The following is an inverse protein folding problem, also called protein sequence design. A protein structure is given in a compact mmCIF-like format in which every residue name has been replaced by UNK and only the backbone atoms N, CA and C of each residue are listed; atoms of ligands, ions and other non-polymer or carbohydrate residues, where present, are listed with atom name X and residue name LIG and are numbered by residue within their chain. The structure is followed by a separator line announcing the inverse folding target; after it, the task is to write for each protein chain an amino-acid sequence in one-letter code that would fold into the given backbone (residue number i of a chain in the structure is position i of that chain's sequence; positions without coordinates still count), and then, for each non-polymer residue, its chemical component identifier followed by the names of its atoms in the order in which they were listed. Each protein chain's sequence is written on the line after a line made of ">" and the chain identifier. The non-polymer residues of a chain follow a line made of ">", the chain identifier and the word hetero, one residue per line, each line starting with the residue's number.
data_IF_728860433135
#
_entry.id   IF_728860433135
#
_cell.length_a   1.000
_cell.length_b   1.000
_cell.length_c   1.000
_cell.angle_alpha   90.00
_cell.angle_beta   90.00
_cell.angle_gamma   90.00
#
_symmetry.space_group_name_H-M   'P 1'
#
loop_
_entity.id
_entity.type
_entity.pdbx_description
1 polymer ?
#
# COMPACT_ATOMS: atom_id res chain seq x y z
N UNK A 1 6.55 20.80 10.78
CA UNK A 1 7.13 20.10 9.33
C UNK A 1 7.38 18.31 10.23
N UNK A 2 6.52 17.71 8.80
CA UNK A 2 6.68 16.65 8.88
C UNK A 2 7.72 15.90 7.97
N UNK A 3 8.12 14.81 8.36
CA UNK A 3 9.23 14.16 7.41
C UNK A 3 8.38 12.49 7.00
N UNK A 4 7.74 11.69 6.42
CA UNK A 4 7.30 10.52 5.83
C UNK A 4 8.50 9.80 5.55
N UNK A 5 9.15 8.75 5.56
CA UNK A 5 9.94 7.66 4.80
C UNK A 5 9.35 5.98 4.56
N UNK A 6 8.66 6.32 3.78
CA UNK A 6 8.19 4.93 3.33
C UNK A 6 9.55 4.04 2.29
N UNK A 7 10.08 3.13 2.99
CA UNK A 7 11.16 2.33 2.55
C UNK A 7 11.02 1.02 3.35
N UNK A 8 11.95 -0.08 2.49
CA UNK A 8 11.76 -1.38 3.29
C UNK A 8 13.14 -1.00 4.09
N UNK A 9 13.61 -2.39 4.89
CA UNK A 9 14.87 -2.44 6.25
C UNK A 9 16.10 -2.65 5.34
N UNK A 10 16.12 -3.23 4.35
CA UNK A 10 17.37 -3.20 3.83
C UNK A 10 17.63 -2.29 2.62
N UNK A 11 16.70 -1.41 2.65
CA UNK A 11 17.06 0.12 2.17
C UNK A 11 17.57 1.52 3.26
N UNK A 12 17.27 1.45 4.15
CA UNK A 12 17.29 2.03 5.09
C UNK A 12 19.43 2.57 4.74
N UNK A 13 19.40 3.77 4.30
CA UNK A 13 20.84 4.39 4.47
C UNK A 13 21.53 4.34 6.08
N UNK A 14 22.20 4.21 5.79
CA UNK A 14 23.59 4.10 7.10
C UNK A 14 23.45 5.62 7.86
N UNK A 15 22.99 6.29 7.08
CA UNK A 15 23.41 8.02 6.64
C UNK A 15 22.03 8.33 7.57
N UNK A 16 20.75 7.90 7.26
CA UNK A 16 19.56 8.46 7.41
C UNK A 16 18.88 8.99 9.02
N UNK A 17 20.49 8.38 10.13
CA UNK A 17 20.13 9.26 11.39
C UNK A 17 20.58 10.92 11.35
N UNK A 18 21.84 10.69 10.96
CA UNK A 18 22.57 11.84 10.25
C UNK A 18 21.77 12.69 9.90
N UNK A 19 20.67 12.46 8.67
CA UNK A 19 20.02 13.08 7.96
C UNK A 19 18.60 14.01 8.90
N UNK A 20 18.11 12.90 10.32
CA UNK A 20 17.03 13.29 10.55
C UNK A 20 17.65 14.06 11.90
N UNK A 21 18.81 13.99 12.43
CA UNK A 21 19.37 14.78 13.72
C UNK A 21 19.38 16.52 12.72
N UNK A 22 19.79 16.58 11.53
CA UNK A 22 20.10 18.11 10.49
C UNK A 22 18.74 18.61 10.78
N UNK A 23 17.78 17.92 9.98
CA UNK A 23 16.64 18.46 9.60
C UNK A 23 15.73 18.86 10.50
N UNK A 24 15.87 18.15 11.97
CA UNK A 24 14.88 18.27 13.19
C UNK A 24 15.76 19.03 14.48
N UNK A 25 17.05 19.64 14.21
CA UNK A 25 17.94 20.44 15.10
C UNK A 25 17.17 20.98 16.22
N UNK A 26 17.33 20.27 17.65
CA UNK A 26 16.66 21.49 18.14
C UNK A 26 15.38 21.09 18.66
N UNK A 27 14.08 20.15 17.89
CA UNK A 27 12.94 19.61 18.46
C UNK A 27 13.08 18.59 18.79
N UNK A 28 12.17 18.37 20.19
CA UNK A 28 11.80 16.38 20.29
C UNK A 28 11.03 16.29 19.27
N UNK A 29 11.61 14.69 18.94
CA UNK A 29 10.84 14.44 17.79
C UNK A 29 10.28 12.99 18.26
N UNK A 30 9.56 12.00 17.79
CA UNK A 30 9.10 10.52 17.77
C UNK A 30 9.91 9.77 16.86
N UNK A 31 10.08 8.62 16.55
CA UNK A 31 10.10 7.63 15.67
C UNK A 31 9.42 6.32 15.53
N UNK A 32 8.30 5.92 14.76
CA UNK A 32 8.01 5.12 15.10
C UNK A 32 8.11 3.86 13.73
N UNK A 33 8.44 2.60 14.44
CA UNK A 33 8.82 1.78 12.86
C UNK A 33 7.91 0.69 13.28
N UNK A 34 7.22 0.20 12.32
CA UNK A 34 6.27 -0.93 11.99
C UNK A 34 6.48 -1.77 10.69
N UNK A 35 6.26 -3.09 10.66
CA UNK A 35 6.44 -3.70 9.82
C UNK A 35 4.67 -3.12 8.98
N UNK A 36 4.62 -2.57 7.72
CA UNK A 36 3.76 -3.09 6.98
C UNK A 36 3.11 -5.09 6.76
N UNK A 37 2.20 -5.21 7.30
CA UNK A 37 1.86 -5.91 6.82
C UNK A 37 1.56 -6.80 5.83
N UNK A 38 2.43 -7.60 4.98
CA UNK A 38 2.23 -8.12 3.38
C UNK A 38 0.50 -7.63 3.69
N UNK A 39 0.34 -7.13 1.88
CA UNK A 39 -0.80 -7.08 1.91
C UNK A 39 -1.49 -7.92 1.54
N UNK A 40 -1.09 -9.11 1.36
CA UNK A 40 -1.24 -10.64 0.57
C UNK A 40 -1.82 -10.81 1.95
N UNK A 41 -0.60 -11.08 3.15
CA UNK A 41 -0.86 -11.85 4.32
C UNK A 41 -2.61 -11.00 5.28
N UNK A 42 -2.69 -9.85 5.05
CA UNK A 42 -3.55 -8.76 5.34
C UNK A 42 -5.04 -9.61 4.28
N UNK A 43 -5.08 -9.76 3.36
CA UNK A 43 -6.33 -10.22 2.75
C UNK A 43 -6.05 -11.75 2.86
N UNK A 44 -5.87 -12.63 3.36
CA UNK A 44 -5.61 -14.22 3.41
C UNK A 44 -5.60 -14.31 4.71
N UNK A 45 -5.53 -13.33 5.63
CA UNK A 45 -6.12 -13.76 6.99
C UNK A 45 -7.75 -13.79 7.43
N UNK A 46 -8.55 -13.80 6.85
CA UNK A 46 -10.08 -13.94 7.13
C UNK A 46 -10.15 -15.61 5.58
N UNK A 47 -10.57 -15.82 6.42
CA UNK A 47 -10.87 -17.26 5.53
C UNK A 47 -12.05 -17.11 4.67
N UNK A 48 -13.28 -16.60 4.88
CA UNK A 48 -14.20 -16.58 4.38
C UNK A 48 -13.87 -15.20 3.37
N UNK A 49 -12.70 -14.18 3.37
CA UNK A 49 -12.47 -13.43 2.16
C UNK A 49 -11.61 -14.34 1.22
N UNK A 50 -10.65 -15.03 1.51
CA UNK A 50 -9.73 -16.12 0.79
C UNK A 50 -10.80 -16.72 -0.43
N UNK A 51 -11.65 -17.65 0.29
CA UNK A 51 -13.37 -17.99 -0.54
C UNK A 51 -13.54 -17.45 -1.64
N UNK A 52 -14.01 -15.85 -1.07
CA UNK A 52 -14.82 -15.06 -1.91
C UNK A 52 -13.75 -14.52 -2.86
N UNK A 53 -12.53 -14.91 -2.88
CA UNK A 53 -11.89 -14.25 -3.55
C UNK A 53 -10.88 -15.20 -4.43
N UNK A 54 -10.73 -16.49 -4.28
CA UNK A 54 -10.89 -17.35 -5.16
C UNK A 54 -12.27 -18.05 -6.09
N UNK A 55 -13.32 -17.32 -5.26
CA UNK A 55 -14.49 -18.17 -6.33
C UNK A 55 -14.59 -17.05 -7.29
N UNK A 56 -14.41 -15.32 -6.96
CA UNK A 56 -14.72 -14.62 -7.88
C UNK A 56 -13.00 -14.61 -8.68
N UNK A 57 -11.53 -15.12 -8.89
CA UNK A 57 -10.97 -15.31 -9.93
C UNK A 57 -11.67 -16.78 -10.75
N UNK A 58 -12.13 -17.62 -10.51
CA UNK A 58 -12.48 -18.63 -11.21
C UNK A 58 -13.94 -18.44 -11.80
N UNK A 59 -14.38 -17.20 -11.77
CA UNK A 59 -15.73 -16.76 -12.58
C UNK A 59 -15.55 -16.09 -13.44
N UNK A 60 -15.60 -16.52 -14.46
CA UNK A 60 -15.47 -15.74 -15.63
C UNK A 60 -16.08 -14.54 -15.75
N UNK A 61 -15.35 -13.38 -16.04
CA UNK A 61 -15.92 -11.98 -15.81
C UNK A 61 -17.30 -11.69 -16.81
N UNK A 62 -18.53 -11.35 -15.97
CA UNK A 62 -20.04 -11.82 -16.99
C UNK A 62 -19.57 -10.59 -17.89
N UNK A 63 -18.96 -9.37 -17.34
CA UNK A 63 -18.25 -8.24 -18.52
C UNK A 63 -17.02 -8.10 -18.65
N UNK A 64 -16.70 -7.63 -19.87
CA UNK A 64 -14.91 -7.40 -19.87
C UNK A 64 -15.30 -6.15 -20.90
N UNK A 65 -14.85 -5.25 -20.23
CA UNK A 65 -14.48 -3.57 -20.61
C UNK A 65 -12.75 -3.80 -21.19
N UNK A 66 -13.12 -2.88 -22.56
CA UNK A 66 -11.67 -2.42 -22.68
C UNK A 66 -11.12 -0.51 -21.90
N UNK A 67 -10.35 -0.91 -21.35
CA UNK A 67 -10.11 1.41 -20.95
C UNK A 67 -11.04 2.12 -21.71
N UNK A 68 -10.99 1.96 -22.66
CA UNK A 68 -12.05 3.21 -23.52
C UNK A 68 -13.49 2.97 -23.18
N UNK A 69 -14.22 1.60 -23.78
CA UNK A 69 -15.68 1.51 -23.16
C UNK A 69 -15.87 1.32 -21.97
N UNK A 70 -14.99 1.67 -20.56
CA UNK A 70 -15.35 1.81 -19.99
C UNK A 70 -15.69 3.24 -19.48
N UNK A 71 -14.64 4.12 -20.40
CA UNK A 71 -15.04 5.41 -20.24
C UNK A 71 -15.91 6.10 -20.72
N UNK A 72 -16.32 5.23 -21.80
CA UNK A 72 -17.94 5.50 -22.81
C UNK A 72 -18.56 5.56 -21.88
N UNK A 73 -18.53 4.21 -21.28
CA UNK A 73 -19.82 4.27 -20.38
C UNK A 73 -20.50 4.71 -19.00
N UNK A 74 -19.51 4.98 -18.78
CA UNK A 74 -18.92 6.23 -17.38
C UNK A 74 -19.70 7.88 -17.80
N UNK A 75 -18.98 8.19 -18.79
CA UNK A 75 -19.61 9.58 -19.45
C UNK A 75 -21.07 9.09 -19.63
N UNK A 76 -21.73 8.46 -19.82
CA UNK A 76 -23.26 8.41 -20.00
C UNK A 76 -24.46 8.14 -18.80
N UNK A 77 -23.52 8.02 -17.70
CA UNK A 77 -24.05 8.23 -16.34
C UNK A 77 -24.36 9.64 -16.00
#
# INVERSE_FOLDING_TARGET
>A
MEAIYKLKANEISPNLMDTIKKLFKGKEITITISSEPDETTYLTMNPANERHLLESIAQEPSIRFTPEEFRKMVKKL
#
